data_IF_788382758688
#
_entry.id   IF_788382758688
#
_cell.length_a   1.000
_cell.length_b   1.000
_cell.length_c   1.000
_cell.angle_alpha   90.00
_cell.angle_beta   90.00
_cell.angle_gamma   90.00
#
_symmetry.space_group_name_H-M   'P 1'
#
loop_
_entity.id
_entity.type
_entity.pdbx_description
1 polymer ?
#
# COMPACT_ATOMS: atom_id res chain seq x y z
N UNK A 1 4.25 -27.03 -24.85
CA UNK A 1 3.48 -27.62 -23.74
C UNK A 1 2.95 -26.92 -22.85
N UNK A 2 1.44 -26.44 -23.00
CA UNK A 2 0.95 -25.39 -22.96
C UNK A 2 0.54 -25.95 -21.21
N UNK A 3 0.92 -24.76 -20.72
CA UNK A 3 0.02 -25.08 -18.65
C UNK A 3 -0.85 -23.59 -18.84
N UNK A 4 -2.27 -23.54 -18.89
CA UNK A 4 -3.21 -22.46 -18.80
C UNK A 4 -2.68 -22.88 -17.62
N UNK A 5 -3.09 -21.48 -16.40
CA UNK A 5 -3.73 -21.50 -14.98
C UNK A 5 -4.60 -20.53 -15.12
N UNK A 6 -6.28 -21.07 -15.40
CA UNK A 6 -7.53 -20.57 -14.97
C UNK A 6 -7.21 -19.84 -13.76
N UNK A 7 -7.52 -18.35 -13.34
CA UNK A 7 -7.76 -18.36 -12.22
C UNK A 7 -9.41 -17.68 -12.14
N UNK A 8 -10.25 -18.26 -11.40
CA UNK A 8 -11.53 -18.10 -11.26
C UNK A 8 -11.89 -16.90 -10.72
N UNK A 9 -12.87 -16.25 -10.81
CA UNK A 9 -13.30 -15.27 -10.39
C UNK A 9 -14.62 -15.16 -9.75
N UNK A 10 -14.62 -15.64 -8.40
CA UNK A 10 -15.58 -15.80 -7.28
C UNK A 10 -16.16 -14.42 -7.24
N UNK A 11 -17.23 -14.56 -7.44
CA UNK A 11 -18.18 -13.51 -7.82
C UNK A 11 -18.86 -13.08 -5.95
N UNK A 12 -18.94 -12.25 -5.07
CA UNK A 12 -19.95 -11.93 -4.06
C UNK A 12 -20.73 -11.74 -4.46
N UNK A 13 -22.18 -12.53 -4.65
CA UNK A 13 -23.40 -11.97 -4.57
C UNK A 13 -24.10 -12.07 -3.08
N UNK A 14 -24.10 -10.99 -3.21
CA UNK A 14 -24.70 -9.73 -1.51
C UNK A 14 -26.03 -10.25 -1.81
N UNK A 15 -26.54 -11.54 -1.17
CA UNK A 15 -28.33 -11.29 -0.98
C UNK A 15 -28.51 -10.54 -0.18
N UNK A 16 -30.00 -9.76 -0.55
CA UNK A 16 -30.78 -8.81 0.57
C UNK A 16 -31.88 -9.92 0.96
N UNK A 17 -31.81 -9.55 2.35
CA UNK A 17 -32.80 -10.65 2.78
C UNK A 17 -34.40 -9.89 2.84
N UNK A 18 -35.29 -10.10 2.16
CA UNK A 18 -36.87 -10.05 2.34
C UNK A 18 -37.19 -9.69 3.54
N UNK A 19 -37.92 -8.46 4.26
CA UNK A 19 -38.89 -8.52 5.20
C UNK A 19 -39.84 -9.20 4.86
N UNK A 20 -40.29 -9.76 5.69
CA UNK A 20 -41.25 -10.64 6.15
C UNK A 20 -42.08 -9.56 6.81
N UNK A 21 -43.33 -9.47 5.43
CA UNK A 21 -44.69 -8.80 6.08
C UNK A 21 -45.52 -9.94 7.26
N UNK A 22 -45.78 -9.51 8.54
CA UNK A 22 -46.50 -10.05 9.20
C UNK A 22 -47.69 -9.80 10.15
N UNK A 23 -48.84 -10.03 10.25
CA UNK A 23 -50.13 -9.41 10.09
C UNK A 23 -50.85 -8.84 10.95
N UNK A 24 -51.79 -7.77 10.85
CA UNK A 24 -52.00 -7.05 11.83
C UNK A 24 -53.47 -7.65 12.67
N UNK A 25 -53.54 -7.81 13.66
CA UNK A 25 -55.10 -7.80 14.63
C UNK A 25 -55.55 -6.14 14.89
N UNK A 26 -57.16 -6.24 14.95
CA UNK A 26 -58.08 -5.06 14.64
C UNK A 26 -58.16 -4.45 16.27
N UNK A 27 -58.37 -3.48 16.43
CA UNK A 27 -59.24 -3.14 17.48
C UNK A 27 -60.12 -1.62 17.57
N UNK A 28 -61.07 -1.53 17.33
CA UNK A 28 -62.16 -0.59 16.70
C UNK A 28 -62.06 0.75 17.89
N UNK A 29 -62.44 1.68 16.76
CA UNK A 29 -63.47 3.05 16.84
C UNK A 29 -62.94 4.21 18.10
N UNK A 30 -63.02 5.72 17.83
CA UNK A 30 -63.98 6.03 17.22
C UNK A 30 -64.15 6.99 15.70
N UNK A 31 -65.19 7.36 15.80
CA UNK A 31 -65.22 8.45 14.50
C UNK A 31 -64.71 10.11 14.33
N UNK A 32 -64.90 10.47 13.32
CA UNK A 32 -64.04 11.76 12.71
C UNK A 32 -64.34 12.84 12.85
N UNK A 33 -63.76 13.95 13.16
CA UNK A 33 -64.01 15.44 13.38
C UNK A 33 -63.17 15.54 11.95
N UNK A 34 -63.79 16.24 10.98
CA UNK A 34 -63.25 16.82 9.96
C UNK A 34 -62.45 17.76 10.18
N UNK A 35 -60.80 17.79 9.92
CA UNK A 35 -60.30 19.33 10.12
C UNK A 35 -60.12 19.57 8.26
N UNK A 36 -60.55 20.66 8.14
CA UNK A 36 -60.28 21.11 7.05
C UNK A 36 -58.94 20.52 6.08
N UNK A 37 -58.85 20.19 4.91
CA UNK A 37 -58.02 20.09 4.34
C UNK A 37 -57.73 21.70 3.59
N UNK A 38 -56.38 22.17 4.80
CA UNK A 38 -55.88 22.77 4.38
C UNK A 38 -54.38 22.47 2.88
N UNK A 39 -54.95 22.94 1.72
CA UNK A 39 -53.82 22.37 0.65
C UNK A 39 -52.72 23.46 0.97
N UNK A 40 -51.79 22.38 1.12
CA UNK A 40 -50.54 22.52 1.31
C UNK A 40 -49.94 23.31 -0.25
N UNK A 41 -50.02 24.81 -0.20
CA UNK A 41 -49.42 25.42 -1.60
C UNK A 41 -47.83 24.59 -1.08
N UNK A 42 -47.37 24.75 -2.59
CA UNK A 42 -46.21 24.30 -2.88
C UNK A 42 -45.62 25.76 -2.64
N UNK A 43 -44.85 25.78 -0.72
CA UNK A 43 -43.58 26.27 -0.70
C UNK A 43 -42.25 25.89 -1.42
N UNK A 44 -42.24 27.35 -2.57
CA UNK A 44 -40.46 26.97 -3.26
C UNK A 44 -39.29 27.11 -2.20
N UNK A 45 -39.69 27.79 -0.94
CA UNK A 45 -38.56 28.02 -0.48
C UNK A 45 -37.70 26.90 0.63
N UNK A 46 -37.96 25.78 -0.18
CA UNK A 46 -37.10 24.52 0.51
C UNK A 46 -36.29 23.96 -0.13
N UNK A 47 -35.09 24.82 -1.28
CA UNK A 47 -34.06 24.90 -1.57
C UNK A 47 -32.95 25.01 -0.23
N UNK A 48 -33.14 23.77 0.16
CA UNK A 48 -32.14 23.37 1.10
C UNK A 48 -30.51 24.25 0.54
N UNK A 49 -30.13 25.47 1.00
CA UNK A 49 -29.11 25.71 1.09
C UNK A 49 -27.62 25.13 1.54
N UNK A 50 -27.19 24.08 0.35
CA UNK A 50 -25.67 23.82 1.30
C UNK A 50 -24.88 24.71 1.97
N UNK A 51 -24.99 24.35 3.15
CA UNK A 51 -24.09 24.77 4.43
C UNK A 51 -22.68 25.29 2.86
N UNK A 52 -22.64 26.69 3.17
CA UNK A 52 -21.53 27.63 2.46
C UNK A 52 -20.11 27.01 2.79
N UNK A 53 -19.80 26.22 4.08
CA UNK A 53 -18.49 25.63 4.55
C UNK A 53 -18.39 24.23 3.69
N UNK A 54 -19.05 23.72 2.98
CA UNK A 54 -19.38 22.63 2.29
C UNK A 54 -18.13 22.86 0.62
N UNK A 55 -18.15 24.42 -0.11
CA UNK A 55 -17.54 24.92 -0.90
C UNK A 55 -15.94 24.36 -0.98
N UNK A 56 -15.07 24.82 -0.15
CA UNK A 56 -13.73 23.90 0.16
C UNK A 56 -13.53 22.74 -0.01
N UNK A 57 -14.27 22.15 0.83
CA UNK A 57 -14.16 20.54 0.88
C UNK A 57 -14.49 19.85 -0.93
N UNK A 58 -15.43 20.55 -1.48
CA UNK A 58 -16.00 19.74 -2.27
C UNK A 58 -14.52 20.23 -4.01
N UNK A 59 -14.19 21.31 -3.53
CA UNK A 59 -12.94 21.94 -4.42
C UNK A 59 -11.73 21.38 -4.14
N UNK A 60 -11.36 20.76 -2.77
CA UNK A 60 -10.39 20.08 -2.42
C UNK A 60 -10.52 18.59 -3.05
N UNK A 61 -11.68 18.11 -2.94
CA UNK A 61 -12.07 16.52 -3.06
C UNK A 61 -12.22 16.60 -4.56
N UNK A 62 -12.82 17.83 -5.56
CA UNK A 62 -12.36 17.85 -7.29
C UNK A 62 -11.50 17.85 -7.56
N UNK A 63 -10.02 18.47 -7.01
CA UNK A 63 -8.95 18.55 -7.24
C UNK A 63 -8.01 17.14 -7.10
N UNK A 64 -8.74 16.75 -5.80
CA UNK A 64 -7.60 15.17 -5.49
C UNK A 64 -8.23 14.44 -6.97
N UNK A 65 -9.53 14.39 -6.91
CA UNK A 65 -9.78 13.21 -8.43
C UNK A 65 -8.75 13.52 -9.80
N UNK A 66 -8.83 14.71 -9.84
CA UNK A 66 -7.96 15.12 -10.72
C UNK A 66 -6.34 14.15 -10.77
N UNK A 67 -6.27 14.82 -9.77
CA UNK A 67 -4.50 14.48 -9.30
C UNK A 67 -4.46 13.33 -9.65
N UNK A 68 -5.43 12.16 -9.13
CA UNK A 68 -5.03 11.28 -9.10
C UNK A 68 -5.40 10.15 -10.32
N UNK A 69 -5.69 11.13 -11.74
CA UNK A 69 -5.92 10.44 -13.23
C UNK A 69 -4.38 11.46 -13.58
N UNK A 70 -3.34 11.85 -12.70
CA UNK A 70 -2.02 12.52 -13.23
C UNK A 70 -1.13 11.43 -13.64
N UNK A 71 -0.58 11.72 -15.16
CA UNK A 71 0.77 11.09 -15.11
C UNK A 71 1.92 11.11 -13.58
N UNK A 72 2.92 10.23 -13.93
CA UNK A 72 4.14 10.56 -12.70
C UNK A 72 4.93 11.50 -13.12
N UNK A 73 5.04 12.14 -14.44
CA UNK A 73 5.99 13.14 -14.58
C UNK A 73 4.63 14.75 -14.04
N UNK A 74 3.98 14.68 -14.51
CA UNK A 74 2.28 15.75 -14.22
C UNK A 74 2.36 16.07 -12.39
N UNK A 75 2.84 14.78 -11.98
CA UNK A 75 2.30 14.38 -10.52
C UNK A 75 3.37 15.51 -9.83
N UNK A 76 4.44 15.10 -10.07
CA UNK A 76 5.95 15.83 -9.71
C UNK A 76 5.54 17.25 -10.03
N UNK A 77 5.42 17.51 -11.26
CA UNK A 77 5.40 18.91 -11.51
C UNK A 77 4.35 19.61 -10.71
N UNK A 78 2.97 19.11 -10.62
CA UNK A 78 2.23 19.70 -9.42
C UNK A 78 2.54 19.48 -8.19
N UNK A 79 3.41 18.97 -7.61
CA UNK A 79 3.68 18.43 -6.06
C UNK A 79 4.70 20.11 -6.04
N UNK A 80 5.71 20.26 -6.78
CA UNK A 80 6.60 21.08 -6.76
C UNK A 80 5.35 22.35 -6.57
N UNK A 81 4.90 22.79 -7.53
CA UNK A 81 3.55 23.72 -7.54
C UNK A 81 3.06 23.86 -6.59
N UNK A 82 2.31 23.01 -5.87
CA UNK A 82 1.67 23.48 -4.70
C UNK A 82 2.34 23.56 -3.49
N UNK A 83 3.98 23.09 -3.82
CA UNK A 83 5.18 23.07 -2.46
C UNK A 83 5.55 24.64 -2.65
N UNK A 84 5.83 25.60 -3.81
CA UNK A 84 5.99 26.43 -3.61
C UNK A 84 4.55 27.37 -3.53
N UNK A 85 3.30 27.47 -3.45
CA UNK A 85 2.28 28.07 -3.16
C UNK A 85 1.51 27.20 -1.65
N UNK A 86 2.45 26.49 -0.89
CA UNK A 86 2.00 25.96 0.36
C UNK A 86 1.16 26.89 1.22
N UNK A 87 1.13 27.74 1.41
CA UNK A 87 0.79 28.98 2.05
C UNK A 87 -0.16 29.99 1.58
N UNK A 88 -0.09 29.85 -0.15
CA UNK A 88 -1.25 30.97 -0.62
C UNK A 88 -2.77 30.37 -0.54
N UNK A 89 -3.40 29.53 0.25
CA UNK A 89 -4.43 28.73 0.57
C UNK A 89 -4.77 28.36 1.70
N UNK A 90 -5.64 28.24 2.58
CA UNK A 90 -5.95 27.02 3.54
C UNK A 90 -5.90 25.98 2.89
N UNK A 91 -6.50 25.70 1.67
CA UNK A 91 -6.94 24.49 1.06
C UNK A 91 -5.59 23.61 0.28
N UNK A 92 -4.21 24.51 0.53
CA UNK A 92 -3.05 23.70 -0.22
C UNK A 92 -2.21 23.25 0.04
N UNK A 93 -2.47 23.13 1.34
CA UNK A 93 -1.46 21.98 2.05
C UNK A 93 -2.22 20.71 2.06
N UNK A 94 -3.63 20.49 2.01
CA UNK A 94 -4.28 18.99 1.97
C UNK A 94 -4.63 18.66 0.08
N UNK A 95 -4.19 19.91 -0.63
CA UNK A 95 -3.98 19.28 -2.50
C UNK A 95 -2.11 18.82 -2.27
N UNK A 96 -1.59 19.47 -1.70
CA UNK A 96 -0.29 18.92 -1.45
C UNK A 96 -0.28 17.48 -1.15
N UNK A 97 -0.34 17.22 0.24
CA UNK A 97 -0.36 16.14 0.94
C UNK A 97 -1.17 15.06 0.02
N UNK A 98 -2.52 15.17 -0.43
CA UNK A 98 -3.07 14.75 -1.38
C UNK A 98 -1.75 13.77 -2.58
N UNK A 99 -1.14 15.07 -3.35
CA UNK A 99 -0.27 14.17 -4.18
C UNK A 99 0.79 13.76 -3.79
N UNK A 100 1.74 14.34 -3.16
CA UNK A 100 2.58 13.41 -1.85
C UNK A 100 2.13 12.02 -1.65
N UNK A 101 1.30 11.85 -1.29
CA UNK A 101 0.26 10.52 -0.96
C UNK A 101 0.18 9.27 -1.95
N UNK A 102 0.14 10.14 -3.10
CA UNK A 102 0.14 9.10 -4.72
C UNK A 102 1.53 8.81 -4.99
N UNK A 103 2.49 9.15 -4.71
CA UNK A 103 4.10 9.32 -4.90
C UNK A 103 4.10 7.41 -4.15
N UNK A 104 3.81 7.59 -3.46
CA UNK A 104 3.60 6.28 -2.09
C UNK A 104 5.41 5.74 -1.69
N UNK A 105 6.01 7.06 -1.30
CA UNK A 105 7.39 7.11 -0.86
C UNK A 105 6.94 7.87 0.75
N UNK A 106 7.80 6.70 2.01
CA UNK A 106 7.77 6.88 2.83
C UNK A 106 8.13 8.43 3.20
N UNK A 107 8.79 9.14 2.66
CA UNK A 107 9.30 10.35 2.87
C UNK A 107 8.21 11.51 2.51
N UNK A 108 7.42 11.13 1.59
CA UNK A 108 6.51 11.62 1.49
C UNK A 108 5.40 11.99 2.14
N UNK A 109 4.58 10.38 2.60
CA UNK A 109 3.76 10.21 3.60
C UNK A 109 4.63 10.61 5.06
N UNK A 110 5.12 10.86 5.21
CA UNK A 110 5.83 11.86 6.34
C UNK A 110 5.36 13.21 6.50
N UNK A 111 6.26 14.03 5.24
CA UNK A 111 5.32 15.60 4.75
C UNK A 111 3.86 15.85 4.52
N UNK A 112 3.37 14.56 4.21
CA UNK A 112 1.79 14.94 3.71
C UNK A 112 1.14 14.40 5.29
N UNK A 113 2.00 13.88 6.17
CA UNK A 113 1.02 13.98 7.72
C UNK A 113 1.37 14.91 8.31
N UNK A 114 2.05 15.84 8.33
CA UNK A 114 2.59 16.99 8.67
C UNK A 114 2.14 17.93 8.10
N UNK A 115 1.92 18.43 6.77
CA UNK A 115 0.61 18.92 6.25
C UNK A 115 -0.66 19.29 7.21
N UNK A 116 -0.93 17.90 6.61
CA UNK A 116 -2.88 17.50 7.74
C UNK A 116 -2.88 17.81 8.88
N UNK A 117 -1.68 17.72 9.84
CA UNK A 117 -1.51 18.02 10.70
C UNK A 117 -1.69 19.56 11.27
N UNK A 118 -1.02 20.28 10.36
CA UNK A 118 -1.04 22.11 10.58
C UNK A 118 -2.20 22.21 10.19
N UNK A 119 -3.15 21.56 8.90
CA UNK A 119 -4.02 22.03 8.60
C UNK A 119 -5.25 21.75 10.16
N UNK A 120 -5.11 21.03 10.86
CA UNK A 120 -5.74 20.56 12.18
C UNK A 120 -5.67 21.81 13.27
N UNK A 121 -4.31 21.53 13.45
CA UNK A 121 -3.69 22.95 14.56
C UNK A 121 -4.52 24.31 13.70
N UNK A 122 -4.75 24.35 12.89
CA UNK A 122 -4.95 25.98 12.38
C UNK A 122 -6.52 26.18 13.27
N UNK A 123 -7.09 27.28 13.95
CA UNK A 123 -8.24 27.71 14.19
C UNK A 123 -8.40 28.63 13.97
N UNK A 124 -8.58 29.33 12.33
CA UNK A 124 -9.43 30.06 11.48
C UNK A 124 -10.53 29.65 10.98
N UNK A 125 -11.95 30.17 10.91
CA UNK A 125 -13.08 29.43 10.96
C UNK A 125 -12.87 28.84 9.10
N UNK A 126 -12.20 29.17 8.23
CA UNK A 126 -11.92 28.67 6.94
C UNK A 126 -11.28 27.31 6.79
N UNK A 127 -10.17 27.28 7.86
CA UNK A 127 -9.38 26.02 8.31
C UNK A 127 -10.13 25.19 8.89
N UNK A 128 -11.26 25.23 9.89
CA UNK A 128 -12.16 24.51 10.68
C UNK A 128 -13.12 23.86 10.41
N UNK A 129 -14.12 24.29 8.77
CA UNK A 129 -14.16 23.77 7.77
C UNK A 129 -13.70 22.98 7.30
N UNK A 130 -12.38 22.57 7.12
CA UNK A 130 -11.91 21.52 6.21
C UNK A 130 -10.91 20.52 7.39
N UNK A 131 -11.45 20.54 8.53
CA UNK A 131 -11.17 20.03 9.83
C UNK A 131 -11.87 18.40 9.58
N UNK A 132 -12.80 18.37 9.13
CA UNK A 132 -13.21 16.47 9.23
C UNK A 132 -12.84 15.93 7.84
N UNK A 133 -12.47 17.16 7.05
CA UNK A 133 -11.39 16.32 5.79
C UNK A 133 -10.10 15.84 6.21
N UNK A 134 -9.33 16.95 6.84
CA UNK A 134 -7.79 17.13 6.97
C UNK A 134 -7.75 15.22 8.35
N UNK A 135 -8.99 14.92 9.10
CA UNK A 135 -8.79 13.82 10.37
C UNK A 135 -9.26 12.67 9.31
N UNK A 136 -9.87 12.60 8.41
CA UNK A 136 -10.30 11.31 7.40
C UNK A 136 -8.96 10.95 6.33
N UNK A 137 -8.28 12.24 6.13
CA UNK A 137 -7.07 12.23 5.45
C UNK A 137 -5.51 11.68 6.29
N UNK A 138 -6.01 11.98 7.41
CA UNK A 138 -4.52 11.66 8.40
C UNK A 138 -5.38 10.26 9.26
N UNK A 139 -6.11 9.83 8.96
CA UNK A 139 -6.53 8.24 9.00
C UNK A 139 -5.81 7.46 8.17
N UNK A 140 -6.23 7.53 7.18
CA UNK A 140 -5.97 7.60 5.82
C UNK A 140 -3.96 7.22 4.97
N UNK A 141 -3.94 8.60 5.81
CA UNK A 141 -1.90 8.19 6.02
C UNK A 141 -1.39 7.04 6.39
N UNK A 142 -1.56 7.04 8.09
CA UNK A 142 -1.28 6.44 8.93
C UNK A 142 -1.71 5.09 8.26
N UNK A 143 -2.46 4.53 7.73
CA UNK A 143 -3.02 3.31 7.35
C UNK A 143 -1.97 2.78 6.31
N UNK A 144 -1.59 4.17 5.36
CA UNK A 144 -1.10 4.01 4.45
C UNK A 144 0.84 3.58 5.18
N UNK A 145 0.88 4.31 6.24
CA UNK A 145 2.46 4.11 6.88
C UNK A 145 2.61 3.08 7.39
N UNK A 146 1.88 2.18 7.98
CA UNK A 146 1.26 1.29 8.53
C UNK A 146 1.39 -0.65 7.32
N UNK A 147 1.11 0.14 6.03
CA UNK A 147 0.91 -1.23 4.85
C UNK A 147 2.84 -0.60 4.04
N UNK A 148 3.64 0.87 4.34
CA UNK A 148 4.55 1.00 4.10
C UNK A 148 5.83 0.13 4.87
N UNK A 149 5.65 0.26 6.19
CA UNK A 149 6.37 -0.61 7.25
C UNK A 149 6.23 -1.99 7.25
N UNK A 150 4.74 -2.28 6.63
CA UNK A 150 5.22 -4.10 6.30
C UNK A 150 5.56 -4.23 5.20
N UNK A 151 5.56 -3.62 4.25
CA UNK A 151 6.14 -4.07 2.80
C UNK A 151 7.75 -4.00 2.73
N UNK A 152 7.95 -3.09 4.21
CA UNK A 152 9.96 -3.27 4.18
C UNK A 152 9.80 -4.28 5.13
N UNK A 153 9.46 -4.91 5.76
CA UNK A 153 9.65 -5.87 6.70
C UNK A 153 9.44 -7.29 6.27
N UNK A 154 8.60 -7.32 4.90
CA UNK A 154 8.44 -8.50 4.01
C UNK A 154 10.00 -8.50 3.00
N UNK A 155 9.75 -7.09 2.40
CA UNK A 155 11.45 -7.18 1.50
C UNK A 155 12.49 -7.56 2.44
N UNK A 156 12.81 -7.03 3.51
CA UNK A 156 13.69 -7.51 4.44
C UNK A 156 13.98 -9.17 4.65
N UNK A 157 12.60 -9.91 4.92
CA UNK A 157 12.36 -11.03 5.21
C UNK A 157 12.54 -11.97 3.89
N UNK A 158 12.31 -11.79 2.64
CA UNK A 158 12.53 -11.81 1.43
C UNK A 158 13.92 -12.27 0.96
N UNK A 159 14.73 -10.90 1.51
CA UNK A 159 16.23 -10.87 0.76
C UNK A 159 17.48 -11.95 1.88
N UNK A 160 16.74 -11.78 3.42
CA UNK A 160 17.39 -12.98 4.16
C UNK A 160 17.02 -14.50 3.68
N UNK A 161 15.94 -15.33 3.44
CA UNK A 161 15.17 -15.63 2.99
C UNK A 161 16.10 -16.70 1.49
N UNK A 162 16.33 -15.40 0.47
CA UNK A 162 17.43 -15.42 -0.41
C UNK A 162 18.60 -16.10 0.10
N UNK A 163 19.21 -14.99 0.60
CA UNK A 163 20.82 -15.49 1.17
C UNK A 163 20.87 -16.63 1.80
N UNK A 164 20.20 -17.37 3.08
CA UNK A 164 20.24 -18.52 3.00
C UNK A 164 20.17 -19.56 2.16
N UNK A 165 18.74 -19.40 1.26
CA UNK A 165 18.45 -20.77 -0.28
C UNK A 165 20.34 -20.21 -0.69
N UNK A 166 20.87 -19.28 -1.25
CA UNK A 166 22.27 -19.23 -1.92
C UNK A 166 23.25 -20.18 -0.89
N UNK A 167 22.96 -19.81 0.46
CA UNK A 167 24.39 -20.67 1.17
C UNK A 167 23.52 -22.38 1.03
N UNK A 168 22.51 -22.51 1.44
CA UNK A 168 22.25 -23.86 1.57
C UNK A 168 22.44 -24.73 -0.26
N UNK A 169 22.64 -23.95 -1.26
CA UNK A 169 22.74 -24.35 -2.76
C UNK A 169 24.39 -24.28 -2.88
N UNK A 170 24.93 -23.63 -1.96
CA UNK A 170 26.31 -23.91 -1.88
C UNK A 170 26.88 -24.92 -1.06
N UNK A 171 26.27 -25.27 0.18
CA UNK A 171 26.48 -26.27 0.58
C UNK A 171 25.84 -27.50 -0.34
N UNK A 172 24.79 -27.55 -0.61
CA UNK A 172 24.54 -28.51 -1.90
C UNK A 172 25.78 -29.09 -2.68
N UNK A 173 26.07 -27.51 -3.85
CA UNK A 173 27.06 -28.01 -4.44
C UNK A 173 28.50 -28.69 -3.82
N UNK A 174 28.76 -28.21 -3.10
CA UNK A 174 30.13 -28.51 -1.69
C UNK A 174 30.10 -29.83 -1.57
N UNK A 175 28.53 -30.56 -1.03
CA UNK A 175 28.34 -32.40 -1.19
C UNK A 175 28.65 -32.90 -2.25
N UNK A 176 27.41 -32.10 -3.40
CA UNK A 176 27.75 -32.93 -4.65
C UNK A 176 29.60 -32.93 -5.59
N UNK A 177 30.42 -31.82 -5.00
CA UNK A 177 31.71 -32.18 -5.46
C UNK A 177 32.21 -32.89 -4.50
N UNK A 178 32.21 -33.01 -3.53
CA UNK A 178 32.52 -34.21 -2.77
C UNK A 178 32.19 -35.63 -3.28
N UNK A 179 31.27 -35.98 -3.78
CA UNK A 179 30.51 -37.24 -4.24
C UNK A 179 31.51 -37.75 -5.75
N UNK A 180 31.45 -36.16 -6.77
CA UNK A 180 32.09 -36.50 -8.01
C UNK A 180 33.42 -36.46 -7.33
N UNK A 181 34.19 -36.11 -6.46
CA UNK A 181 35.66 -36.50 -6.39
C UNK A 181 35.77 -37.71 -5.55
N UNK A 182 34.81 -38.68 -5.09
CA UNK A 182 34.98 -39.95 -4.62
C UNK A 182 34.89 -41.15 -5.35
N UNK A 183 33.51 -40.79 -6.42
CA UNK A 183 33.46 -41.58 -7.68
C UNK A 183 34.47 -41.70 -8.57
N UNK A 184 35.27 -40.45 -8.79
CA UNK A 184 36.56 -40.11 -10.02
C UNK A 184 37.92 -40.78 -9.18
N UNK A 185 37.73 -41.14 -8.18
CA UNK A 185 39.46 -41.38 -7.57
C UNK A 185 39.50 -42.55 -8.72
N UNK A 186 40.78 -42.03 -9.43
CA UNK A 186 41.42 -42.35 -10.52
C UNK A 186 41.63 -44.08 -10.04
N UNK A 187 41.97 -45.12 -10.60
CA UNK A 187 42.46 -46.42 -10.60
C UNK A 187 43.72 -46.35 -10.03
N UNK A 188 44.88 -47.14 -9.25
CA UNK A 188 45.62 -47.17 -8.98
C UNK A 188 46.77 -46.51 -10.14
N UNK A 189 47.37 -45.90 -10.48
CA UNK A 189 48.69 -45.77 -11.73
C UNK A 189 49.58 -47.03 -11.69
N UNK A 190 49.63 -47.39 -13.04
CA UNK A 190 50.80 -48.79 -12.35
C UNK A 190 51.96 -47.97 -11.70
N UNK A 191 53.15 -49.10 -10.92
CA UNK A 191 53.87 -48.45 -10.05
C UNK A 191 54.71 -47.94 -11.55
N UNK A 192 55.29 -46.80 -11.39
CA UNK A 192 56.77 -46.22 -12.13
C UNK A 192 57.78 -47.44 -11.60
N UNK A 193 58.45 -47.91 -12.71
CA UNK A 193 59.44 -48.35 -12.23
C UNK A 193 61.05 -48.06 -11.54
N UNK A 194 61.53 -49.41 -10.45
CA UNK A 194 62.13 -48.43 -9.41
C UNK A 194 63.66 -48.14 -10.29
N UNK A 195 64.08 -46.98 -9.89
CA UNK A 195 64.95 -46.70 -10.15
C UNK A 195 66.68 -47.35 -9.64
N UNK A 196 67.29 -47.89 -10.45
CA UNK A 196 68.68 -48.69 -10.05
C UNK A 196 69.31 -48.01 -8.78
N UNK A 197 70.37 -48.60 -7.70
CA UNK A 197 70.43 -48.71 -6.91
C UNK A 197 72.35 -47.62 -7.15
N UNK A 198 72.38 -46.20 -6.54
CA UNK A 198 73.57 -45.74 -6.83
C UNK A 198 74.76 -45.92 -6.43
N UNK A 199 75.74 -46.57 -6.59
CA UNK A 199 77.12 -46.80 -6.61
C UNK A 199 77.25 -45.48 -5.19
N UNK A 200 78.00 -46.52 -3.89
CA UNK A 200 78.48 -45.41 -2.67
C UNK A 200 79.70 -45.01 -3.31
N UNK A 201 80.37 -43.34 -2.73
CA UNK A 201 81.23 -42.28 -2.55
C UNK A 201 82.19 -43.56 -1.42
N UNK A 202 83.22 -43.77 -1.86
CA UNK A 202 84.67 -44.27 -1.36
C UNK A 202 85.11 -43.16 -0.58
N UNK A 203 85.26 -42.86 0.29
CA UNK A 203 86.45 -41.84 1.04
C UNK A 203 87.67 -42.21 0.88
N UNK A 204 88.33 -41.37 0.66
CA UNK A 204 89.75 -41.49 1.43
C UNK A 204 90.93 -40.99 2.29
N UNK A 205 91.56 -41.92 2.82
CA UNK A 205 92.31 -41.11 3.70
C UNK A 205 93.94 -41.82 3.67
N UNK A 206 94.78 -41.75 3.90
CA UNK A 206 95.35 -40.40 4.88
C UNK A 206 95.59 -38.98 4.37
#
# INVERSE_FOLDING_TARGET
>A
MLLVAAITLAGCNATAPQAVAAPVPPMTAPTPTPVATESPSPNPAAATSAPSDAIPVLQVLAQTDRTLRMAPAELAKEIARLGEAEDASVETPLLLATALAQTRQPVDTARALGLVQRVMSNTTAAAQALHPLARLMESRLLQQRRLEDQLERQGQQLREAQRRNDQLNERLEAVRAIERSLTTRPAPLPAAPASPPGSSPQRPTP
#
